data_IF_167657061563
#
_entry.id   IF_167657061563
#
_cell.length_a   1.000
_cell.length_b   1.000
_cell.length_c   1.000
_cell.angle_alpha   90.00
_cell.angle_beta   90.00
_cell.angle_gamma   90.00
#
_symmetry.space_group_name_H-M   'P 1'
#
loop_
_entity.id
_entity.type
_entity.pdbx_description
1 polymer ?
#
# COMPACT_ATOMS: atom_id res chain seq x y z
N UNK A 1 0.79 -20.84 5.39
CA UNK A 1 2.00 -20.50 4.71
C UNK A 1 1.66 -20.39 3.29
N UNK A 2 1.97 -19.81 2.47
CA UNK A 2 1.74 -19.73 1.25
C UNK A 2 2.06 -20.65 0.36
N UNK A 3 1.71 -21.09 -0.50
CA UNK A 3 1.87 -22.25 -1.44
C UNK A 3 2.87 -22.04 -2.79
N UNK A 4 4.40 -22.71 -3.02
CA UNK A 4 4.59 -21.87 -3.95
C UNK A 4 4.32 -21.31 -5.17
N UNK A 5 3.57 -21.36 -5.53
CA UNK A 5 2.52 -21.52 -6.58
C UNK A 5 2.08 -20.22 -6.73
N UNK A 6 1.63 -19.96 -5.54
CA UNK A 6 0.43 -17.75 -4.99
C UNK A 6 1.83 -17.31 -4.60
N UNK A 7 2.97 -17.54 -4.35
CA UNK A 7 4.27 -16.91 -3.77
C UNK A 7 4.72 -16.59 -4.99
N UNK A 8 4.81 -17.27 -6.19
CA UNK A 8 5.17 -17.18 -7.60
C UNK A 8 4.49 -16.18 -8.14
N UNK A 9 2.94 -16.11 -8.62
CA UNK A 9 2.06 -15.26 -9.00
C UNK A 9 2.51 -13.49 -8.05
N UNK A 10 2.52 -13.93 -6.92
CA UNK A 10 2.70 -12.37 -6.06
C UNK A 10 4.19 -11.72 -6.42
N UNK A 11 5.29 -12.36 -6.78
CA UNK A 11 6.04 -11.66 -7.07
C UNK A 11 6.43 -11.29 -8.49
N UNK A 12 6.00 -12.42 -9.42
CA UNK A 12 5.55 -11.95 -10.79
C UNK A 12 4.75 -10.51 -10.88
N UNK A 13 3.68 -10.47 -10.00
CA UNK A 13 2.86 -9.17 -10.12
C UNK A 13 3.61 -7.92 -9.62
N UNK A 14 4.19 -8.14 -8.40
CA UNK A 14 4.81 -6.96 -7.75
C UNK A 14 6.24 -6.63 -7.89
N UNK A 15 6.75 -7.77 -9.23
CA UNK A 15 8.16 -7.35 -9.42
C UNK A 15 8.75 -6.05 -9.93
N UNK A 16 9.47 -5.40 -9.44
CA UNK A 16 10.07 -3.91 -10.21
C UNK A 16 11.06 -3.96 -11.56
N UNK A 17 11.51 -5.15 -12.08
CA UNK A 17 12.27 -5.81 -12.95
C UNK A 17 12.30 -7.26 -13.16
N UNK A 18 12.39 -7.89 -14.10
CA UNK A 18 12.89 -8.83 -14.29
C UNK A 18 14.06 -9.75 -13.49
N UNK A 19 13.71 -10.93 -12.68
CA UNK A 19 14.12 -11.58 -11.69
C UNK A 19 14.55 -11.14 -10.25
N UNK A 20 13.55 -9.40 -10.03
CA UNK A 20 13.35 -9.17 -8.98
C UNK A 20 13.04 -10.41 -7.63
N UNK A 21 13.10 -10.51 -6.42
CA UNK A 21 13.08 -11.28 -5.59
C UNK A 21 12.77 -10.69 -4.15
N UNK A 22 13.38 -9.49 -4.26
CA UNK A 22 13.70 -8.81 -2.89
C UNK A 22 13.47 -7.63 -2.87
N UNK A 23 12.91 -6.99 -3.86
CA UNK A 23 12.07 -5.14 -3.23
C UNK A 23 11.41 -5.47 -2.23
N UNK A 24 11.15 -4.43 -1.87
CA UNK A 24 10.10 -3.76 -0.93
C UNK A 24 8.86 -4.16 -1.15
N UNK A 25 8.39 -3.81 -2.20
CA UNK A 25 7.31 -3.81 -2.71
C UNK A 25 6.89 -5.45 -2.56
N UNK A 26 7.19 -6.38 -3.19
CA UNK A 26 7.41 -8.01 -3.15
C UNK A 26 7.28 -8.39 -1.93
N UNK A 27 7.78 -8.10 -0.92
CA UNK A 27 8.20 -8.77 0.39
C UNK A 27 6.68 -8.33 0.96
N UNK A 28 6.54 -6.63 1.52
CA UNK A 28 4.90 -6.20 1.35
C UNK A 28 3.88 -7.06 0.73
N UNK A 29 3.77 -6.87 -0.18
CA UNK A 29 2.90 -7.83 -0.95
C UNK A 29 2.87 -9.67 -0.54
N UNK A 30 3.75 -10.05 -0.06
CA UNK A 30 3.79 -11.43 0.03
C UNK A 30 2.91 -10.93 1.68
N UNK A 31 3.95 -10.68 2.73
CA UNK A 31 3.49 -10.40 3.74
C UNK A 31 2.40 -10.05 4.15
N UNK A 32 1.39 -9.21 3.23
CA UNK A 32 0.11 -8.70 3.44
C UNK A 32 -0.81 -9.80 3.23
N UNK A 33 -0.14 -10.61 1.80
CA UNK A 33 -0.85 -12.15 1.62
C UNK A 33 -0.98 -13.41 3.04
N UNK A 34 0.10 -13.57 3.02
CA UNK A 34 0.07 -14.12 4.78
C UNK A 34 -0.46 -13.84 5.74
N UNK A 35 -0.10 -12.32 6.35
CA UNK A 35 -1.26 -12.19 7.21
C UNK A 35 -2.98 -11.96 6.66
N UNK A 36 -3.52 -12.38 5.44
CA UNK A 36 -4.70 -11.97 5.64
C UNK A 36 -4.88 -13.80 5.29
N UNK A 37 -4.06 -14.85 5.39
CA UNK A 37 -4.47 -16.12 5.31
C UNK A 37 -4.30 -16.41 7.18
N UNK A 38 -3.67 -15.43 7.43
CA UNK A 38 -3.42 -16.13 9.05
C UNK A 38 -3.98 -15.19 9.81
N UNK A 39 -4.89 -14.56 9.92
CA UNK A 39 -6.42 -13.40 10.20
C UNK A 39 -7.25 -14.65 10.23
N UNK A 40 -7.98 -15.57 8.74
CA UNK A 40 -8.71 -15.93 8.40
C UNK A 40 -8.99 -17.43 9.40
N UNK A 41 -7.14 -18.22 9.44
CA UNK A 41 -7.12 -19.41 10.23
C UNK A 41 -7.38 -18.75 11.81
N UNK A 42 -6.88 -17.66 12.41
CA UNK A 42 -7.12 -17.17 13.60
C UNK A 42 -8.61 -16.89 14.04
N UNK A 43 -9.40 -16.44 12.94
CA UNK A 43 -10.77 -16.70 13.68
C UNK A 43 -11.24 -17.94 13.83
N UNK A 44 -11.07 -18.93 12.92
CA UNK A 44 -11.61 -19.99 13.10
C UNK A 44 -10.86 -20.67 14.79
N UNK A 45 -9.76 -20.29 15.15
CA UNK A 45 -8.68 -20.86 16.07
C UNK A 45 -8.24 -19.70 17.06
N UNK A 46 -9.20 -19.07 17.78
CA UNK A 46 -9.19 -17.90 18.36
C UNK A 46 -8.37 -18.12 19.95
N UNK A 47 -7.64 -19.31 20.11
CA UNK A 47 -6.98 -19.71 21.29
C UNK A 47 -5.47 -20.02 20.95
N UNK A 48 -5.06 -20.00 19.28
CA UNK A 48 -3.51 -20.15 19.01
C UNK A 48 -2.72 -18.80 18.97
N UNK A 49 -2.59 -18.50 20.85
CA UNK A 49 -1.49 -17.69 21.17
C UNK A 49 0.10 -17.20 19.83
N UNK A 50 0.26 -18.18 19.83
CA UNK A 50 1.52 -18.59 18.99
C UNK A 50 1.61 -18.01 17.23
N UNK A 51 0.05 -18.21 17.02
CA UNK A 51 0.00 -18.26 15.53
C UNK A 51 0.05 -16.18 15.59
N UNK A 52 -0.69 -15.76 16.74
CA UNK A 52 -1.16 -14.29 17.25
C UNK A 52 0.37 -13.77 17.11
N UNK A 53 0.92 -14.24 17.69
CA UNK A 53 2.91 -13.59 18.16
C UNK A 53 3.10 -13.19 16.55
N UNK A 54 2.91 -14.24 15.64
CA UNK A 54 3.70 -14.33 14.53
C UNK A 54 2.65 -13.59 13.33
N UNK A 55 1.44 -13.30 13.66
CA UNK A 55 0.98 -12.50 12.69
C UNK A 55 1.59 -11.17 13.18
N UNK A 56 1.43 -10.79 14.47
CA UNK A 56 1.90 -9.47 15.11
C UNK A 56 3.39 -9.15 14.68
N UNK A 57 4.07 -9.84 14.60
CA UNK A 57 5.98 -9.58 14.07
C UNK A 57 5.71 -9.51 12.72
N UNK A 58 4.74 -9.94 12.05
CA UNK A 58 3.89 -9.79 10.24
C UNK A 58 3.85 -8.52 9.92
N UNK A 59 2.65 -8.38 10.95
CA UNK A 59 2.56 -6.72 10.73
C UNK A 59 3.38 -5.88 11.13
N UNK A 60 4.10 -6.08 12.19
CA UNK A 60 5.13 -4.79 12.60
C UNK A 60 6.33 -4.83 11.19
N UNK A 61 6.65 -6.23 10.31
CA UNK A 61 7.68 -5.88 9.32
C UNK A 61 7.03 -5.42 8.23
N UNK A 62 5.64 -5.68 8.03
CA UNK A 62 5.01 -5.37 6.77
C UNK A 62 4.80 -3.19 7.48
N UNK A 63 4.79 -3.15 8.32
CA UNK A 63 4.56 -1.36 8.55
C UNK A 63 6.18 -0.59 8.51
N UNK A 64 7.39 -1.34 9.29
CA UNK A 64 8.16 -0.96 8.73
C UNK A 64 8.91 -0.73 7.32
N UNK A 65 8.62 -1.67 6.38
CA UNK A 65 8.80 -1.95 5.08
C UNK A 65 8.31 -0.96 4.47
N UNK A 66 6.62 -0.68 4.44
CA UNK A 66 5.84 0.44 4.13
C UNK A 66 6.93 1.78 4.21
N UNK A 67 6.88 2.49 5.34
CA UNK A 67 6.90 3.47 5.92
C UNK A 67 8.81 3.45 5.40
N UNK A 68 9.86 2.59 5.51
CA UNK A 68 10.72 2.47 3.93
C UNK A 68 10.75 3.26 2.80
N UNK A 69 9.91 2.23 2.28
CA UNK A 69 9.32 2.63 0.66
C UNK A 69 8.54 3.83 0.66
N UNK A 70 7.71 4.43 1.40
CA UNK A 70 7.48 5.69 1.68
C UNK A 70 8.60 6.96 1.27
N UNK A 71 9.67 6.41 2.27
CA UNK A 71 10.53 7.59 2.84
C UNK A 71 11.91 7.97 1.23
N UNK A 72 11.72 6.38 0.75
CA UNK A 72 13.24 6.44 -0.36
C UNK A 72 12.28 6.67 -1.82
N UNK A 73 11.10 6.33 -2.02
CA UNK A 73 10.49 6.40 -3.15
C UNK A 73 8.79 6.02 -3.13
N UNK A 74 8.21 7.51 -2.80
CA UNK A 74 7.05 7.99 -2.78
C UNK A 74 6.13 7.64 -3.97
N UNK A 75 6.47 7.73 -5.23
CA UNK A 75 5.19 7.02 -6.39
C UNK A 75 5.20 5.49 -5.66
N UNK A 76 6.37 4.96 -6.15
CA UNK A 76 6.33 3.52 -5.76
C UNK A 76 5.32 3.14 -4.92
N UNK A 77 5.04 3.54 -3.57
CA UNK A 77 4.85 3.51 -1.91
C UNK A 77 3.13 4.20 -2.56
N UNK A 78 2.83 4.56 -3.45
CA UNK A 78 1.38 5.37 -3.29
C UNK A 78 0.78 4.24 -4.39
N UNK A 79 1.71 3.60 -5.45
CA UNK A 79 0.98 2.69 -6.18
C UNK A 79 0.79 1.41 -5.31
N UNK A 80 1.98 0.96 -4.71
CA UNK A 80 1.49 -0.48 -4.14
C UNK A 80 0.84 -0.09 -3.48
N UNK A 81 0.51 1.00 -2.67
CA UNK A 81 -0.59 0.71 -1.51
C UNK A 81 -2.40 0.74 -2.41
N UNK A 82 -2.25 1.73 -3.05
CA UNK A 82 -3.44 1.48 -3.91
C UNK A 82 -3.82 0.45 -4.60
N UNK A 83 -2.76 -0.37 -5.30
CA UNK A 83 -2.64 -2.06 -5.61
C UNK A 83 -3.15 -3.01 -4.27
N UNK A 84 -2.29 -3.07 -3.50
CA UNK A 84 -2.50 -3.81 -2.58
C UNK A 84 -4.14 -3.39 -1.54
N UNK A 85 -4.39 -2.53 -1.49
CA UNK A 85 -5.81 -1.93 -1.14
C UNK A 85 -5.79 -2.01 0.51
N UNK A 86 -4.56 -1.03 0.73
CA UNK A 86 -4.07 -0.55 2.21
C UNK A 86 -5.01 0.16 2.92
N UNK A 87 -5.10 0.63 4.05
CA UNK A 87 -5.90 1.72 4.36
C UNK A 87 -5.35 2.75 4.66
N UNK A 88 -3.72 3.07 3.98
CA UNK A 88 -3.53 4.48 3.86
C UNK A 88 -3.55 4.58 2.49
N UNK A 89 -4.35 3.82 1.48
CA UNK A 89 -4.44 4.23 0.24
C UNK A 89 -6.21 5.22 0.09
N UNK A 90 -6.59 4.98 1.01
CA UNK A 90 -7.75 5.67 1.30
C UNK A 90 -7.33 7.06 1.95
N UNK A 91 -6.50 7.62 3.00
CA UNK A 91 -5.98 8.78 2.82
C UNK A 91 -5.54 9.39 1.85
N UNK A 92 -4.72 8.80 1.17
CA UNK A 92 -4.02 9.02 0.09
C UNK A 92 -5.20 9.78 -0.90
N UNK A 93 -5.85 8.36 -1.24
CA UNK A 93 -7.46 9.38 -2.24
C UNK A 93 -8.02 10.75 -2.25
N UNK A 94 -8.27 10.67 -0.68
CA UNK A 94 -8.92 11.88 0.24
C UNK A 94 -7.99 13.38 0.07
N UNK A 95 -6.62 12.79 -0.07
CA UNK A 95 -5.64 14.26 -0.65
C UNK A 95 -5.33 14.39 -1.35
N UNK A 96 -5.67 13.40 -2.46
CA UNK A 96 -5.66 13.49 -3.89
C UNK A 96 -7.22 14.62 -4.43
N UNK A 97 -8.19 14.01 -4.12
CA UNK A 97 -9.33 14.64 -4.31
C UNK A 97 -9.46 16.18 -3.64
N UNK A 98 -8.60 16.30 -2.66
CA UNK A 98 -8.73 17.93 -1.90
C UNK A 98 -7.70 19.09 -2.57
N UNK A 99 -6.42 17.94 -3.00
CA UNK A 99 -5.74 18.85 -4.04
C UNK A 99 -6.52 19.60 -5.34
N UNK A 100 -7.34 18.12 -6.13
CA UNK A 100 -7.82 18.17 -7.34
C UNK A 100 -9.15 19.86 -6.83
N UNK A 101 -9.60 19.64 -5.60
CA UNK A 101 -10.51 20.89 -5.36
C UNK A 101 -9.81 22.05 -5.15
N UNK A 102 -8.57 22.25 -4.67
CA UNK A 102 -7.98 23.39 -4.61
C UNK A 102 -7.75 23.61 -6.22
N UNK A 103 -6.98 22.89 -6.54
CA UNK A 103 -6.36 23.22 -7.92
C UNK A 103 -8.08 23.64 -8.65
N UNK A 104 -8.88 23.79 -8.60
CA UNK A 104 -10.46 24.23 -9.79
C UNK A 104 -9.87 25.06 -9.18
N UNK A 105 -9.97 26.00 -7.65
CA UNK A 105 -10.68 27.03 -7.20
C UNK A 105 -9.49 28.12 -8.07
N UNK A 106 -8.15 27.52 -7.52
CA UNK A 106 -7.04 28.40 -8.21
C UNK A 106 -6.80 28.83 -9.49
N UNK A 107 -7.93 27.88 -10.11
CA UNK A 107 -8.08 28.49 -11.73
C UNK A 107 -9.01 29.03 -11.84
N UNK A 108 -10.20 28.94 -11.10
CA UNK A 108 -11.80 29.95 -11.31
C UNK A 108 -11.29 31.27 -10.39
N UNK A 109 -10.02 31.42 -9.80
CA UNK A 109 -9.43 32.60 -8.94
C UNK A 109 -9.04 33.26 -10.23
N UNK A 110 -8.21 32.91 -10.65
CA UNK A 110 -7.05 33.34 -11.64
C UNK A 110 -7.78 33.83 -12.93
N UNK A 111 -9.22 33.11 -13.72
CA UNK A 111 -9.79 33.55 -14.44
C UNK A 111 -10.57 34.73 -14.44
N UNK A 112 -11.15 35.40 -12.80
CA UNK A 112 -11.68 36.04 -12.48
C UNK A 112 -10.64 37.25 -12.15
N UNK A 113 -9.89 36.85 -11.96
CA UNK A 113 -8.43 38.16 -11.82
C UNK A 113 -8.40 38.46 -13.30
N UNK A 114 -8.31 37.75 -14.40
CA UNK A 114 -7.74 37.79 -15.72
C UNK A 114 -9.20 38.79 -16.34
N UNK A 115 -10.41 38.18 -16.16
CA UNK A 115 -11.67 39.31 -16.09
C UNK A 115 -11.16 41.13 -15.59
N UNK A 116 -10.82 40.59 -14.81
CA UNK A 116 -10.59 42.27 -14.29
C UNK A 116 -9.87 43.05 -14.78
N UNK A 117 -8.99 42.55 -15.53
CA UNK A 117 -7.72 43.28 -15.94
C UNK A 117 -7.15 43.38 -17.08
N UNK A 118 -8.82 42.62 -18.24
CA UNK A 118 -8.78 42.73 -19.68
C UNK A 118 -10.28 44.31 -19.75
#
# INVERSE_FOLDING_TARGET
MLDKNTKQRIIKRFQTHEGDTGSSEIQIAILTFEIKELVEHLKVHAKDHSSRRGLLRKISERRQLLKYLKKEDQPSFEELVKKLHLKQAREIERADERAAEAHVELEDVKEEIKNLTA
#
